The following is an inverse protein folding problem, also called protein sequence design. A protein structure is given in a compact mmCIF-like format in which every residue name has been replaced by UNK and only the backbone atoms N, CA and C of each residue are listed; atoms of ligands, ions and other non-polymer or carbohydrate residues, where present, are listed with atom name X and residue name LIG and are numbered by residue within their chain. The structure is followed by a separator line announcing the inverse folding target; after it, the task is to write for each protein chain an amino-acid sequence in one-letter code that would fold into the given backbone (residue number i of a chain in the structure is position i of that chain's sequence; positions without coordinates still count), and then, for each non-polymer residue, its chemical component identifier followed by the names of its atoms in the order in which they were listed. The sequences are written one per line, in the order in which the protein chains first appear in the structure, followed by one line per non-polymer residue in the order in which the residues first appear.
data_IF_709729826178
#
_entry.id   IF_709729826178
#
_cell.length_a   1.000
_cell.length_b   1.000
_cell.length_c   1.000
_cell.angle_alpha   90.00
_cell.angle_beta   90.00
_cell.angle_gamma   90.00
#
_symmetry.space_group_name_H-M   'P 1'
#
loop_
_entity.id
_entity.type
_entity.pdbx_description
1 polymer ?
#
# COMPACT_ATOMS: atom_id res chain seq x y z
N UNK A 1 -0.64 -6.97 3.54
CA UNK A 1 -1.89 -7.25 4.64
C UNK A 1 -2.58 -5.90 3.52
N UNK A 2 -3.34 -5.00 2.81
CA UNK A 2 -3.98 -4.44 1.73
C UNK A 2 -4.45 -5.25 0.89
N UNK A 3 -3.95 -5.27 -0.54
CA UNK A 3 -4.36 -6.20 -1.17
C UNK A 3 -4.62 -7.54 -0.97
N UNK A 4 -4.35 -8.56 -0.24
CA UNK A 4 -4.64 -9.90 0.37
C UNK A 4 -5.72 -9.91 1.65
N UNK A 5 -6.38 -8.77 2.00
CA UNK A 5 -7.10 -8.50 2.73
C UNK A 5 -8.51 -8.37 1.91
N UNK A 6 -8.11 -7.37 1.34
CA UNK A 6 -9.14 -7.26 0.19
C UNK A 6 -9.91 -8.62 -1.02
N UNK A 7 -9.09 -9.66 -1.01
CA UNK A 7 -9.36 -11.02 -1.29
C UNK A 7 -10.49 -11.36 -0.20
N UNK A 8 -10.19 -11.42 1.16
CA UNK A 8 -11.02 -12.11 1.89
C UNK A 8 -12.01 -11.19 2.86
N UNK A 9 -12.61 -10.61 2.17
CA UNK A 9 -13.58 -9.56 2.80
C UNK A 9 -14.05 -10.05 3.67
N UNK A 10 -15.21 -10.95 3.05
CA UNK A 10 -16.10 -11.98 4.32
C UNK A 10 -15.64 -11.97 5.58
N UNK A 11 -14.24 -12.39 5.90
CA UNK A 11 -13.78 -12.56 6.92
C UNK A 11 -13.84 -11.50 8.06
N UNK A 12 -13.47 -9.89 7.44
CA UNK A 12 -14.19 -8.62 8.48
C UNK A 12 -15.32 -8.42 8.45
N UNK A 13 -16.02 -8.60 7.41
CA UNK A 13 -17.45 -8.56 6.98
C UNK A 13 -17.91 -9.39 8.38
N UNK A 14 -17.98 -10.56 8.61
CA UNK A 14 -18.18 -11.44 9.34
C UNK A 14 -17.95 -10.84 11.18
N UNK A 15 -17.30 -9.98 11.36
CA UNK A 15 -17.15 -9.06 12.36
C UNK A 15 -17.70 -8.03 12.57
N UNK A 16 -18.54 -7.68 11.33
CA UNK A 16 -19.44 -6.59 11.38
C UNK A 16 -18.01 -4.79 11.04
N UNK A 17 -17.02 -5.51 10.45
CA UNK A 17 -16.17 -4.48 10.03
C UNK A 17 -16.05 -4.39 8.43
N UNK A 18 -15.75 -2.99 8.27
CA UNK A 18 -15.48 -2.98 6.88
C UNK A 18 -14.08 -2.63 6.16
N UNK A 19 -13.90 -3.89 5.43
CA UNK A 19 -12.37 -3.93 5.18
C UNK A 19 -11.16 -3.47 5.02
N UNK A 20 -12.14 -1.92 3.93
CA UNK A 20 -11.50 -0.81 3.87
C UNK A 20 -10.94 -0.40 5.02
N UNK A 21 -11.96 0.63 5.25
CA UNK A 21 -11.62 1.18 6.82
C UNK A 21 -10.25 1.00 7.61
N UNK A 22 -10.43 -0.55 7.94
CA UNK A 22 -9.94 -1.52 8.92
C UNK A 22 -8.34 -1.25 8.10
N UNK A 23 -7.66 -1.99 7.15
CA UNK A 23 -6.75 -1.78 6.62
C UNK A 23 -6.17 -0.31 6.67
N UNK A 24 -7.05 0.18 6.02
CA UNK A 24 -6.67 2.50 6.07
C UNK A 24 -6.32 2.53 7.53
N UNK A 25 -7.20 2.38 8.27
CA UNK A 25 -6.41 2.62 9.83
C UNK A 25 -5.38 2.22 10.39
N UNK A 26 -5.20 0.54 10.36
CA UNK A 26 -4.05 -0.27 10.56
C UNK A 26 -2.95 0.48 9.98
N UNK A 27 -3.13 0.84 9.10
CA UNK A 27 -1.49 1.25 8.27
C UNK A 27 -1.38 3.18 8.81
N UNK A 28 -1.96 3.50 8.81
CA UNK A 28 -1.68 4.85 9.28
C UNK A 28 -1.48 4.90 10.73
N UNK A 29 -2.54 4.12 11.96
CA UNK A 29 -1.81 4.01 13.04
C UNK A 29 -0.23 3.46 13.17
N UNK A 30 0.06 2.40 12.09
CA UNK A 30 1.55 1.48 11.79
C UNK A 30 2.18 2.79 11.56
N UNK A 31 2.14 3.65 10.51
CA UNK A 31 2.54 4.80 9.75
C UNK A 31 3.05 6.18 11.18
N UNK A 32 2.24 6.24 11.62
CA UNK A 32 2.08 7.11 12.75
C UNK A 32 3.15 7.26 13.81
N UNK A 33 2.70 5.25 14.01
CA UNK A 33 3.99 5.05 15.23
C UNK A 33 5.48 5.00 14.44
N UNK A 34 5.64 5.50 13.61
CA UNK A 34 6.94 5.21 12.85
C UNK A 34 7.57 6.47 12.48
N UNK A 35 6.58 7.07 12.42
CA UNK A 35 7.10 8.93 12.27
C UNK A 35 7.85 9.42 13.12
N UNK A 36 7.58 8.92 14.53
CA UNK A 36 8.04 8.88 15.83
C UNK A 36 10.07 8.57 15.71
N UNK A 37 10.50 7.18 15.24
CA UNK A 37 11.43 6.69 15.10
C UNK A 37 12.43 7.15 13.92
N UNK A 38 11.77 7.39 12.97
CA UNK A 38 12.66 7.40 11.34
C UNK A 38 12.26 9.14 10.91
N UNK A 39 13.37 9.62 10.40
CA UNK A 39 13.68 11.14 10.03
C UNK A 39 12.33 11.13 8.49
N UNK A 40 12.35 10.38 8.43
CA UNK A 40 10.83 10.53 7.01
C UNK A 40 10.68 8.86 6.75
N UNK A 41 8.98 9.02 6.70
CA UNK A 41 8.32 7.70 6.48
C UNK A 41 7.49 7.95 5.25
N UNK A 42 6.69 6.43 4.44
CA UNK A 42 5.96 7.02 3.30
C UNK A 42 4.63 7.83 3.75
N UNK A 43 4.16 8.85 3.02
CA UNK A 43 3.25 9.82 3.60
C UNK A 43 2.09 9.27 2.69
N UNK A 44 1.24 8.32 3.68
CA UNK A 44 0.00 7.81 3.70
C UNK A 44 -1.21 8.81 4.07
N UNK A 45 -0.87 10.22 4.23
CA UNK A 45 -2.01 10.57 4.60
C UNK A 45 -2.48 11.45 3.71
N UNK A 46 -1.55 11.59 2.10
CA UNK A 46 -2.19 12.03 0.73
C UNK A 46 -3.40 11.16 0.06
N UNK A 47 -4.13 11.85 -0.58
CA UNK A 47 -5.25 11.47 -1.29
C UNK A 47 -4.43 10.37 -2.48
N UNK A 48 -3.57 11.01 -3.12
CA UNK A 48 -2.72 10.03 -3.91
C UNK A 48 -2.49 9.04 -3.80
N UNK A 49 -2.16 8.53 -2.38
CA UNK A 49 -1.51 7.05 -1.67
C UNK A 49 -2.51 6.27 -1.76
N UNK A 50 -3.96 6.75 -1.07
CA UNK A 50 -5.60 5.74 -1.46
C UNK A 50 -5.80 5.71 -2.64
N UNK A 51 -5.63 6.31 -3.90
CA UNK A 51 -5.77 6.19 -4.93
C UNK A 51 -5.20 5.07 -5.88
N UNK A 52 -3.53 5.45 -5.42
CA UNK A 52 -2.72 4.25 -6.02
C UNK A 52 -2.97 2.84 -5.51
N UNK A 53 -3.31 3.13 -4.25
CA UNK A 53 -3.78 1.90 -3.44
C UNK A 53 -4.80 1.06 -3.80
N UNK A 54 -6.06 1.59 -4.12
CA UNK A 54 -7.05 1.25 -4.65
C UNK A 54 -7.21 0.91 -6.08
N UNK A 55 -6.45 1.50 -6.82
CA UNK A 55 -6.15 1.12 -8.15
C UNK A 55 -5.10 -0.41 -8.09
N UNK A 56 -4.30 -0.73 -7.05
CA UNK A 56 -3.75 -1.65 -6.99
C UNK A 56 -4.46 -3.42 -6.56
N UNK A 57 -5.70 -2.67 -6.02
CA UNK A 57 -6.93 -4.09 -5.60
C UNK A 57 -7.77 -4.01 -6.84
N UNK A 58 -8.13 -2.95 -7.42
CA UNK A 58 -8.53 -3.17 -8.56
C UNK A 58 -8.25 -4.32 -10.04
N UNK A 59 -6.86 -4.25 -9.79
CA UNK A 59 -5.63 -4.96 -10.97
C UNK A 59 -5.69 -6.19 -10.07
N UNK A 60 -5.87 -5.98 -9.04
CA UNK A 60 -5.09 -7.00 -8.23
C UNK A 60 -6.24 -8.15 -8.36
N UNK A 61 -8.20 -7.52 -8.66
CA UNK A 61 -9.19 -8.30 -8.88
C UNK A 61 -9.28 -8.74 -9.89
N UNK A 62 -8.64 -7.62 -11.44
CA UNK A 62 -8.93 -8.28 -12.18
C UNK A 62 -7.76 -9.64 -12.72
N UNK A 63 -6.67 -9.56 -12.17
CA UNK A 63 -5.99 -10.62 -12.15
C UNK A 63 -6.65 -11.97 -11.52
N UNK A 64 -7.01 -11.88 -10.11
CA UNK A 64 -7.45 -12.83 -9.44
C UNK A 64 -8.67 -13.73 -10.49
N UNK A 65 -9.85 -12.52 -11.03
CA UNK A 65 -11.00 -13.37 -11.78
C UNK A 65 -10.27 -14.29 -13.15
N UNK A 66 -8.78 -13.78 -13.79
CA UNK A 66 -8.45 -14.30 -14.92
C UNK A 66 -7.80 -15.55 -14.09
N UNK A 67 -7.04 -15.89 -13.37
CA UNK A 67 -7.04 -16.59 -12.37
C UNK A 67 -7.61 -18.07 -12.17
N UNK A 68 -8.62 -17.41 -11.72
CA UNK A 68 -10.21 -18.53 -11.44
C UNK A 68 -10.43 -18.62 -12.57
N UNK A 69 -10.63 -18.21 -13.88
CA UNK A 69 -11.60 -18.07 -15.15
C UNK A 69 -11.55 -19.63 -15.98
N UNK A 70 -12.00 -19.45 -16.86
CA UNK A 70 -12.05 -20.91 -17.27
C UNK A 70 -11.42 -20.74 -18.36
N UNK A 71 -10.09 -19.71 -18.67
CA UNK A 71 -9.15 -19.84 -19.77
C UNK A 71 -8.33 -20.99 -19.73
N UNK A 72 -7.83 -21.57 -20.68
CA UNK A 72 -6.69 -22.44 -20.58
C UNK A 72 -5.12 -21.60 -20.15
N UNK A 73 -4.52 -23.09 -18.75
CA UNK A 73 -3.38 -22.22 -18.19
C UNK A 73 -2.62 -21.58 -19.30
N UNK A 74 -2.24 -21.74 -20.09
CA UNK A 74 -0.94 -21.38 -20.92
C UNK A 74 -1.40 -19.83 -21.67
N UNK A 75 -2.86 -19.35 -21.49
CA UNK A 75 -2.93 -18.25 -21.71
C UNK A 75 -3.27 -17.20 -20.47
N UNK A 76 -3.70 -18.11 -19.58
CA UNK A 76 -3.67 -16.95 -18.18
C UNK A 76 -2.49 -15.61 -18.02
N UNK A 77 -1.43 -16.33 -18.22
CA UNK A 77 -0.14 -15.48 -18.12
C UNK A 77 -0.40 -14.44 -19.21
N UNK A 78 -0.22 -14.86 -20.06
CA UNK A 78 -0.78 -13.90 -21.26
C UNK A 78 -1.82 -12.57 -20.85
N UNK A 79 -3.01 -13.06 -20.22
CA UNK A 79 -3.99 -12.45 -20.24
C UNK A 79 -3.83 -11.47 -18.78
N UNK A 80 -2.94 -12.40 -17.78
CA UNK A 80 -2.86 -11.07 -16.70
C UNK A 80 -1.93 -10.30 -17.24
N UNK A 81 -0.71 -10.55 -18.06
CA UNK A 81 0.35 -9.46 -18.46
C UNK A 81 0.02 -7.85 -18.19
N UNK A 82 -0.86 -6.89 -18.76
CA UNK A 82 -1.38 -5.79 -18.79
C UNK A 82 -1.52 -5.62 -18.09
N UNK A 83 -2.16 -6.14 -17.01
CA UNK A 83 -2.46 -5.74 -15.21
C UNK A 83 -1.29 -6.14 -14.02
N UNK A 84 -0.64 -6.90 -14.53
CA UNK A 84 0.62 -7.34 -14.06
C UNK A 84 1.85 -6.07 -14.11
N UNK A 85 2.14 -5.99 -15.16
CA UNK A 85 2.81 -4.44 -15.84
C UNK A 85 2.42 -2.93 -15.08
N UNK A 86 0.88 -2.94 -15.27
CA UNK A 86 0.52 -1.42 -14.25
C UNK A 86 0.49 -1.43 -13.07
N UNK A 87 0.26 -2.97 -12.35
CA UNK A 87 1.04 -2.96 -10.96
C UNK A 87 1.82 -2.79 -10.93
N UNK A 88 2.59 -3.33 -11.24
CA UNK A 88 4.51 -2.94 -11.13
C UNK A 88 4.58 -1.45 -11.08
N UNK A 89 4.15 -1.16 -12.32
CA UNK A 89 4.30 0.71 -12.47
C UNK A 89 3.84 1.31 -11.28
N UNK A 90 2.68 0.66 -10.72
CA UNK A 90 1.93 1.67 -9.85
C UNK A 90 2.39 1.61 -8.22
N UNK A 91 3.28 0.57 -8.26
CA UNK A 91 3.79 0.27 -7.14
C UNK A 91 4.99 0.69 -7.11
N UNK A 92 5.97 1.02 -7.93
CA UNK A 92 6.95 1.61 -8.19
C UNK A 92 6.72 3.37 -8.24
N UNK A 93 5.42 3.86 -8.82
CA UNK A 93 5.56 5.21 -8.42
C UNK A 93 5.03 5.30 -6.93
N UNK A 94 4.04 4.85 -6.34
CA UNK A 94 3.77 4.81 -5.08
C UNK A 94 5.16 4.59 -4.28
N UNK A 95 6.57 3.69 -4.57
CA UNK A 95 7.77 3.99 -3.77
C UNK A 95 8.38 5.03 -3.73
N UNK A 96 8.54 5.99 -5.30
CA UNK A 96 9.13 7.22 -5.62
C UNK A 96 7.94 8.22 -4.89
N UNK A 97 7.29 8.04 -4.36
CA UNK A 97 6.48 9.31 -3.73
C UNK A 97 7.21 10.26 -2.84
N UNK A 98 7.09 11.70 -2.59
CA UNK A 98 7.56 12.03 -1.86
C UNK A 98 7.13 11.59 -0.21
N UNK A 99 8.53 11.35 0.47
CA UNK A 99 8.16 11.04 1.93
C UNK A 99 7.85 12.06 3.10
N UNK A 100 6.87 12.31 3.83
CA UNK A 100 6.73 12.84 4.62
C UNK A 100 7.87 12.92 5.70
N UNK A 101 8.35 13.69 6.15
CA UNK A 101 9.82 14.23 6.41
C UNK A 101 9.36 14.01 8.44
N UNK A 102 9.78 13.52 9.20
CA UNK A 102 9.44 13.48 10.76
C UNK A 102 10.12 13.16 11.48
N UNK A 103 10.35 12.61 12.74
CA UNK A 103 11.15 12.29 13.67
C UNK A 103 11.35 13.97 14.12
N UNK A 104 12.89 13.32 15.17
CA UNK A 104 13.49 14.30 15.62
C UNK A 104 15.09 14.50 14.45
N UNK A 105 15.40 15.62 14.06
CA UNK A 105 16.59 15.46 12.99
C UNK A 105 17.67 16.04 14.43
N UNK A 106 17.81 15.36 15.11
CA UNK A 106 19.00 15.64 16.38
C UNK A 106 19.98 15.64 15.72
N UNK A 107 20.41 15.60 14.42
CA UNK A 107 21.64 15.29 13.54
C UNK A 107 21.59 16.81 12.65
N UNK A 108 20.76 17.84 12.13
CA UNK A 108 20.94 18.52 11.66
C UNK A 108 21.43 19.81 11.77
N UNK A 109 22.24 20.11 12.92
CA UNK A 109 22.80 20.79 13.62
C UNK A 109 24.16 20.65 14.36
N UNK A 110 25.45 20.35 13.79
CA UNK A 110 26.48 20.12 14.71
C UNK A 110 26.93 20.65 15.67
N UNK A 111 26.27 21.77 15.89
CA UNK A 111 26.31 23.13 17.05
C UNK A 111 26.08 23.01 17.81
N UNK A 112 25.99 22.35 18.69
CA UNK A 112 25.08 22.63 20.43
C UNK A 112 26.03 21.36 21.61
N UNK A 113 26.48 21.12 21.37
CA UNK A 113 27.04 19.98 22.51
C UNK A 113 28.47 20.50 22.84
N UNK A 114 28.88 21.56 23.71
CA UNK A 114 29.85 22.04 24.24
C UNK A 114 29.61 21.30 25.76
N UNK A 115 30.14 20.61 25.79
CA UNK A 115 30.59 19.67 27.46
C UNK A 115 31.46 21.10 28.24
#
# INVERSE_FOLDING_TARGET
MYLNDHQRTAFYESLGMNTRQFNQHVIIETNKSTERLFPAVPNVETPEFWDKMNYLVDLNAQVCNIEKGTLPSFLKPIATAPFKERMIATMAQIFFMTPKQTGSLDLTKPTQYSY
#
